data_IF_662626745901
#
_entry.id   IF_662626745901
#
_cell.length_a   1.000
_cell.length_b   1.000
_cell.length_c   1.000
_cell.angle_alpha   90.00
_cell.angle_beta   90.00
_cell.angle_gamma   90.00
#
_symmetry.space_group_name_H-M   'P 1'
#
loop_
_entity.id
_entity.type
_entity.pdbx_description
1 polymer ?
#
# COMPACT_ATOMS: atom_id res chain seq x y z
N UNK A 1 4.62 -11.74 -8.61
CA UNK A 1 5.31 -10.67 -7.29
C UNK A 1 6.43 -10.04 -8.02
N UNK A 2 7.17 -9.47 -9.13
CA UNK A 2 8.02 -9.07 -9.46
C UNK A 2 9.61 -9.86 -9.65
N UNK A 3 9.57 -11.11 -9.17
CA UNK A 3 10.52 -12.01 -9.66
C UNK A 3 10.70 -12.33 -11.32
N UNK A 4 11.50 -12.19 -11.78
CA UNK A 4 12.00 -12.02 -13.51
C UNK A 4 11.96 -14.14 -13.35
N UNK A 5 11.21 -14.50 -14.18
CA UNK A 5 10.78 -15.89 -14.55
C UNK A 5 11.80 -16.70 -14.68
N UNK A 6 13.00 -16.37 -15.32
CA UNK A 6 14.35 -17.30 -15.33
C UNK A 6 15.11 -17.67 -13.99
N UNK A 7 14.71 -17.21 -13.06
CA UNK A 7 15.10 -17.15 -11.85
C UNK A 7 14.94 -18.25 -10.99
N UNK A 8 13.48 -19.01 -11.54
CA UNK A 8 12.65 -20.68 -10.99
C UNK A 8 13.54 -21.22 -11.68
N UNK A 9 14.74 -20.74 -12.46
CA UNK A 9 15.58 -22.43 -13.30
C UNK A 9 17.26 -22.08 -12.89
N UNK A 10 17.27 -21.59 -11.82
CA UNK A 10 18.44 -20.90 -11.54
C UNK A 10 19.26 -22.55 -10.64
N UNK A 11 20.02 -23.42 -10.44
CA UNK A 11 20.38 -24.75 -9.68
C UNK A 11 20.12 -24.05 -8.44
N UNK A 12 19.42 -25.13 -7.86
CA UNK A 12 19.17 -25.46 -6.07
C UNK A 12 18.40 -24.30 -5.62
N UNK A 13 18.22 -23.16 -6.50
CA UNK A 13 17.27 -21.89 -6.10
C UNK A 13 15.96 -22.49 -5.50
N UNK A 14 15.31 -22.16 -3.85
CA UNK A 14 14.61 -21.94 -3.50
C UNK A 14 14.12 -19.85 -3.03
N UNK A 15 12.68 -19.83 -3.30
CA UNK A 15 12.55 -18.51 -2.93
C UNK A 15 12.51 -17.74 -1.75
N UNK A 16 12.76 -17.00 -1.30
CA UNK A 16 12.14 -15.68 -0.27
C UNK A 16 11.99 -17.02 1.11
N UNK A 17 13.09 -17.79 1.16
CA UNK A 17 14.20 -18.65 2.22
C UNK A 17 15.18 -18.52 2.26
N UNK A 18 16.13 -19.13 2.92
CA UNK A 18 17.39 -19.31 3.61
C UNK A 18 18.19 -20.13 2.55
N UNK A 19 18.33 -19.58 1.57
CA UNK A 19 18.78 -20.36 0.33
C UNK A 19 19.98 -19.57 -0.60
N UNK A 20 21.25 -19.78 -0.77
CA UNK A 20 22.52 -19.32 -1.25
C UNK A 20 21.98 -18.75 -2.62
N UNK A 21 21.54 -19.29 -3.88
CA UNK A 21 21.20 -18.91 -5.11
C UNK A 21 20.42 -17.71 -4.75
N UNK A 22 19.04 -17.65 -4.03
CA UNK A 22 18.61 -16.66 -3.82
C UNK A 22 19.20 -15.72 -3.24
N UNK A 23 19.65 -15.70 -2.25
CA UNK A 23 20.36 -14.77 -1.27
C UNK A 23 20.95 -13.98 -2.26
N UNK A 24 21.71 -14.76 -2.92
CA UNK A 24 23.02 -13.98 -3.86
C UNK A 24 22.01 -13.29 -5.31
N UNK A 25 21.37 -13.73 -5.46
CA UNK A 25 20.30 -13.29 -6.57
C UNK A 25 19.63 -11.67 -6.42
N UNK A 26 19.02 -11.54 -4.74
CA UNK A 26 17.89 -10.92 -4.56
C UNK A 26 19.44 -9.69 -4.24
N UNK A 27 20.29 -10.10 -3.23
CA UNK A 27 21.75 -9.15 -2.93
C UNK A 27 22.09 -8.41 -4.14
N UNK A 28 22.28 -9.12 -5.33
CA UNK A 28 23.09 -8.34 -6.42
C UNK A 28 22.09 -7.55 -6.98
N UNK A 29 20.89 -7.90 -6.95
CA UNK A 29 19.96 -6.74 -7.81
C UNK A 29 19.35 -5.56 -6.90
N UNK A 30 19.05 -5.87 -5.05
CA UNK A 30 19.42 -4.49 -4.29
C UNK A 30 20.52 -3.88 -3.71
N UNK A 31 21.64 -3.89 -4.03
CA UNK A 31 23.03 -3.62 -4.55
C UNK A 31 22.64 -2.91 -5.61
N UNK A 32 22.89 -3.08 -6.73
CA UNK A 32 22.31 -2.43 -8.38
C UNK A 32 21.64 -1.18 -8.15
N UNK A 33 20.19 -1.40 -7.43
CA UNK A 33 19.31 -0.46 -7.41
C UNK A 33 19.77 0.43 -6.15
N UNK A 34 20.15 0.59 -5.22
CA UNK A 34 21.00 0.94 -4.13
C UNK A 34 21.78 1.57 -4.63
N UNK A 35 23.04 1.68 -5.56
CA UNK A 35 24.17 1.86 -5.91
C UNK A 35 23.61 3.07 -7.05
N UNK A 36 22.81 2.26 -8.14
CA UNK A 36 21.87 3.33 -8.49
C UNK A 36 21.61 4.53 -8.08
N UNK A 37 20.53 4.31 -6.93
CA UNK A 37 20.25 5.53 -6.53
C UNK A 37 21.08 6.43 -5.56
N UNK A 38 22.45 5.89 -4.76
CA UNK A 38 23.55 6.85 -4.78
C UNK A 38 24.48 7.47 -5.87
N UNK A 39 24.43 6.90 -6.64
CA UNK A 39 25.15 7.33 -7.97
C UNK A 39 24.44 8.84 -8.26
N UNK A 40 23.13 8.61 -8.42
CA UNK A 40 22.48 9.77 -8.38
C UNK A 40 21.77 10.93 -7.42
N UNK A 41 22.17 9.96 -6.60
CA UNK A 41 22.03 11.25 -5.54
C UNK A 41 20.85 11.20 -4.69
N UNK A 42 20.01 10.24 -4.52
CA UNK A 42 18.55 10.18 -4.67
C UNK A 42 18.13 9.80 -3.18
N UNK A 43 19.21 9.63 -2.02
CA UNK A 43 18.66 9.65 -0.83
C UNK A 43 18.89 10.47 -0.28
N UNK A 44 17.77 10.86 1.11
CA UNK A 44 17.54 12.61 1.44
C UNK A 44 18.73 12.66 2.02
N UNK A 45 19.95 11.81 2.74
CA UNK A 45 20.84 12.22 3.62
C UNK A 45 22.21 12.56 1.70
N UNK A 46 21.72 12.34 0.84
CA UNK A 46 22.67 12.96 -0.13
C UNK A 46 21.85 14.46 -0.56
N UNK A 47 20.51 14.72 -0.42
CA UNK A 47 20.42 16.01 -0.98
C UNK A 47 18.84 15.54 -1.64
N UNK A 48 18.59 14.25 -2.01
CA UNK A 48 17.64 13.61 -2.79
C UNK A 48 16.36 13.40 -2.09
N UNK A 49 15.26 12.53 -2.77
CA UNK A 49 14.23 12.74 -2.47
C UNK A 49 13.38 11.30 -1.34
N UNK A 50 14.13 10.20 -1.43
CA UNK A 50 14.22 9.18 -1.30
C UNK A 50 14.87 8.70 0.67
N UNK A 51 13.11 8.97 1.34
CA UNK A 51 13.71 9.00 2.74
C UNK A 51 13.30 7.96 3.53
N UNK A 52 13.04 7.01 2.99
CA UNK A 52 13.05 5.35 3.48
C UNK A 52 13.53 4.66 2.34
N UNK A 53 13.41 3.23 3.12
CA UNK A 53 13.66 1.83 1.88
C UNK A 53 13.21 0.62 2.03
N UNK A 54 12.41 -0.15 1.42
CA UNK A 54 11.54 -1.17 2.27
C UNK A 54 12.64 -2.80 1.68
N UNK A 55 12.77 -3.77 2.78
CA UNK A 55 13.09 -4.95 2.31
C UNK A 55 12.28 -5.87 2.65
N UNK A 56 12.17 -6.91 1.35
CA UNK A 56 11.13 -7.97 1.37
C UNK A 56 9.42 -6.89 1.06
N UNK A 57 8.62 -7.95 1.31
CA UNK A 57 7.08 -7.38 0.99
C UNK A 57 6.19 -8.46 1.96
N UNK A 58 5.86 -8.35 3.22
CA UNK A 58 4.63 -9.11 4.11
C UNK A 58 5.43 -10.54 4.08
N UNK A 59 6.22 -10.41 4.44
CA UNK A 59 7.01 -12.10 4.46
C UNK A 59 6.80 -12.41 6.28
N UNK A 60 6.90 -11.71 7.11
CA UNK A 60 6.12 -12.27 8.51
C UNK A 60 5.11 -13.17 8.77
N UNK A 61 4.38 -13.46 7.84
CA UNK A 61 3.37 -14.74 7.14
C UNK A 61 3.59 -15.71 7.02
N UNK A 62 4.83 -15.52 6.10
CA UNK A 62 5.44 -16.59 5.11
C UNK A 62 6.28 -17.23 5.93
N UNK A 63 7.26 -16.93 6.98
CA UNK A 63 8.14 -16.74 7.66
C UNK A 63 7.54 -17.75 9.01
N UNK A 64 6.38 -17.74 9.39
CA UNK A 64 5.87 -18.17 10.65
C UNK A 64 5.60 -19.70 10.11
N UNK A 65 5.00 -19.79 8.47
CA UNK A 65 4.70 -20.88 8.04
C UNK A 65 6.05 -21.74 7.49
N UNK A 66 7.19 -20.83 7.13
CA UNK A 66 8.03 -22.02 6.79
C UNK A 66 9.51 -21.93 7.86
N UNK A 67 8.82 -21.18 9.05
CA UNK A 67 9.63 -21.57 10.75
C UNK A 67 10.97 -21.08 10.29
N UNK A 68 12.30 -21.88 10.88
CA UNK A 68 13.77 -21.42 11.17
C UNK A 68 14.24 -21.16 10.36
N UNK A 69 14.29 -21.65 8.83
CA UNK A 69 14.63 -21.05 7.55
C UNK A 69 14.57 -19.40 7.13
N UNK A 70 12.69 -19.35 7.34
CA UNK A 70 12.36 -18.20 7.40
C UNK A 70 13.27 -17.05 8.10
N UNK A 71 13.22 -17.36 9.68
CA UNK A 71 14.01 -16.27 10.72
C UNK A 71 15.27 -16.40 10.25
N UNK A 72 15.94 -17.55 9.81
CA UNK A 72 17.09 -17.21 9.42
C UNK A 72 17.52 -16.00 8.01
N UNK A 73 16.66 -16.31 7.19
CA UNK A 73 16.38 -15.35 6.57
C UNK A 73 16.06 -13.92 5.94
N UNK A 74 14.97 -13.61 7.18
CA UNK A 74 14.69 -12.68 7.63
C UNK A 74 15.89 -11.65 8.45
N UNK A 75 16.49 -12.18 9.20
CA UNK A 75 17.61 -11.52 10.17
C UNK A 75 18.92 -11.38 8.63
N UNK A 76 19.24 -12.15 8.12
CA UNK A 76 19.57 -12.05 6.78
C UNK A 76 19.26 -10.93 5.59
N UNK A 77 18.01 -10.76 5.40
CA UNK A 77 17.56 -9.78 4.35
C UNK A 77 17.68 -8.00 5.09
N UNK A 78 17.55 -8.50 6.70
CA UNK A 78 17.65 -6.91 6.79
C UNK A 78 18.73 -6.56 7.65
N UNK A 79 19.73 -7.23 7.79
CA UNK A 79 21.28 -7.26 7.37
C UNK A 79 21.75 -6.86 6.89
N UNK A 80 21.52 -7.39 5.26
CA UNK A 80 22.17 -7.30 4.24
C UNK A 80 21.73 -5.59 3.47
N UNK A 81 20.53 -5.49 3.71
CA UNK A 81 20.04 -4.08 3.54
C UNK A 81 20.43 -3.02 4.31
N UNK A 82 20.55 -3.33 5.28
CA UNK A 82 20.97 -2.29 6.50
C UNK A 82 22.26 -2.01 5.94
N UNK A 83 23.23 -3.26 5.75
CA UNK A 83 24.91 -3.16 5.20
C UNK A 83 24.91 -1.98 4.23
N UNK A 84 23.83 -2.41 3.37
CA UNK A 84 23.73 -0.99 1.82
C UNK A 84 23.81 0.44 2.34
N UNK A 85 24.31 0.79 3.77
CA UNK A 85 24.40 2.02 3.88
C UNK A 85 23.68 3.11 3.32
N UNK A 86 22.51 3.32 2.99
CA UNK A 86 21.62 4.07 2.42
C UNK A 86 21.78 5.29 3.18
N UNK A 87 22.14 5.58 4.17
CA UNK A 87 21.92 6.71 5.22
C UNK A 87 20.30 7.22 5.30
N UNK A 88 19.26 6.00 5.11
CA UNK A 88 17.93 6.50 5.88
C UNK A 88 17.05 5.22 6.21
N UNK A 89 16.11 5.03 6.70
CA UNK A 89 15.96 3.98 7.40
C UNK A 89 15.44 3.05 6.39
N UNK A 90 15.54 2.03 6.99
CA UNK A 90 15.13 0.50 6.53
C UNK A 90 13.37 0.28 7.29
N UNK A 91 12.38 -0.15 6.12
CA UNK A 91 11.37 -0.86 6.73
C UNK A 91 10.89 -2.23 6.02
N UNK A 92 10.58 -2.55 6.98
CA UNK A 92 9.55 -4.16 6.61
C UNK A 92 7.91 -4.09 7.15
N UNK A 93 7.05 -4.62 6.11
CA UNK A 93 5.56 -4.79 5.97
C UNK A 93 5.77 -5.46 6.59
N UNK A 94 4.04 -6.07 7.40
CA UNK A 94 3.53 -7.19 8.34
C UNK A 94 5.06 -8.00 8.45
N UNK A 95 5.81 -7.45 9.45
CA UNK A 95 6.97 -7.78 10.04
C UNK A 95 7.46 -8.40 11.45
N UNK A 96 6.83 -8.55 12.19
CA UNK A 96 6.52 -8.68 13.76
C UNK A 96 8.05 -8.79 14.30
N UNK A 97 8.98 -9.35 14.00
CA UNK A 97 10.08 -9.56 14.40
C UNK A 97 11.13 -8.62 13.45
N UNK A 98 11.12 -7.89 12.91
CA UNK A 98 12.09 -7.43 11.76
C UNK A 98 13.41 -6.79 12.99
N UNK A 99 14.47 -6.80 12.93
CA UNK A 99 15.43 -7.06 13.83
C UNK A 99 15.87 -5.47 13.79
N UNK A 100 16.24 -4.73 14.59
CA UNK A 100 16.95 -3.71 14.82
C UNK A 100 17.94 -3.54 13.71
N UNK A 101 18.37 -2.13 13.20
CA UNK A 101 17.10 -1.24 13.34
C UNK A 101 16.02 -0.79 12.15
N UNK A 102 15.53 -2.11 11.51
CA UNK A 102 14.63 -1.81 10.65
C UNK A 102 13.52 -1.85 11.70
N UNK A 103 12.37 -0.53 11.04
CA UNK A 103 11.32 -0.27 11.57
C UNK A 103 9.83 -1.20 10.88
N UNK A 104 9.23 -2.30 11.27
CA UNK A 104 8.35 -3.19 11.36
C UNK A 104 7.13 -1.77 10.92
N UNK A 105 6.07 -2.36 9.56
CA UNK A 105 5.01 -1.36 9.19
C UNK A 105 3.78 -2.25 9.52
N UNK A 106 2.35 -1.23 9.08
CA UNK A 106 1.62 -1.78 9.17
C UNK A 106 1.08 -1.71 7.39
N UNK A 107 -0.33 -2.89 7.11
CA UNK A 107 -0.95 -2.93 6.09
C UNK A 107 -2.03 -3.38 6.73
N UNK A 108 -3.06 -2.83 5.91
CA UNK A 108 -4.70 -2.98 5.96
C UNK A 108 -5.21 -1.85 5.11
N UNK A 109 -6.83 -2.15 5.57
CA UNK A 109 -7.41 -1.35 5.40
C UNK A 109 -7.74 -0.22 6.83
N UNK A 110 -7.34 -0.85 7.99
CA UNK A 110 -7.19 -0.17 8.85
C UNK A 110 -6.01 -0.83 10.06
N UNK A 111 -5.55 0.21 10.94
CA UNK A 111 -4.01 -0.09 11.78
C UNK A 111 -3.75 0.88 12.63
N UNK A 112 -4.87 1.19 13.09
CA UNK A 112 -5.36 2.20 13.98
C UNK A 112 -4.60 1.44 15.64
N UNK A 113 -4.63 0.08 15.83
CA UNK A 113 -4.56 -0.54 16.49
C UNK A 113 -2.74 -0.89 16.46
N UNK A 114 -2.20 -1.08 15.78
CA UNK A 114 -0.38 -1.33 14.75
C UNK A 114 0.57 -0.98 15.71
N UNK A 115 1.31 -1.67 16.49
CA UNK A 115 2.60 -0.90 17.21
C UNK A 115 3.25 -1.73 16.83
N UNK A 116 4.61 -0.89 16.57
CA UNK A 116 5.61 -1.25 16.10
C UNK A 116 6.37 -1.97 17.01
N UNK A 117 7.32 -2.96 16.86
CA UNK A 117 7.95 -4.17 17.26
C UNK A 117 8.79 -3.62 18.91
N UNK A 118 9.40 -2.61 19.00
CA UNK A 118 9.94 -1.47 19.61
C UNK A 118 9.10 -0.18 20.12
N UNK A 119 9.60 -0.09 21.39
CA UNK A 119 8.68 1.21 21.87
C UNK A 119 9.65 2.87 21.21
N UNK A 120 10.61 3.08 20.77
CA UNK A 120 11.39 3.71 19.98
C UNK A 120 11.39 3.91 18.35
N UNK A 121 10.73 3.45 17.99
CA UNK A 121 10.38 3.03 16.60
C UNK A 121 8.50 3.77 16.18
N UNK A 122 8.48 4.58 15.22
CA UNK A 122 7.82 5.11 14.70
C UNK A 122 6.62 4.30 14.57
N UNK A 123 5.42 4.53 14.73
CA UNK A 123 4.12 3.87 14.19
C UNK A 123 3.80 4.38 12.76
N UNK A 124 3.90 2.92 11.58
CA UNK A 124 3.90 3.66 10.41
C UNK A 124 2.64 2.24 9.70
N UNK A 125 1.96 3.16 8.53
CA UNK A 125 0.87 2.13 7.61
C UNK A 125 1.82 2.45 6.27
N UNK A 126 2.21 1.59 5.73
CA UNK A 126 3.04 1.38 4.09
C UNK A 126 1.50 1.44 3.21
N UNK A 127 0.38 0.81 3.77
CA UNK A 127 -0.49 0.32 2.67
C UNK A 127 -1.93 0.43 3.09
N UNK A 128 -2.49 1.71 2.91
CA UNK A 128 -3.86 2.16 3.23
C UNK A 128 -4.87 1.71 1.87
N UNK A 129 -5.24 0.33 2.18
CA UNK A 129 -5.45 -0.05 1.14
C UNK A 129 -6.77 1.04 0.87
N UNK A 130 -7.41 1.29 -0.47
CA UNK A 130 -8.36 2.41 -1.23
C UNK A 130 -9.04 2.22 -1.71
N UNK A 131 -9.12 0.87 -1.95
CA UNK A 131 -10.28 0.12 -2.66
C UNK A 131 -9.53 -1.43 -2.97
N UNK A 132 -9.57 -2.28 -3.72
CA UNK A 132 -9.05 -3.71 -4.08
C UNK A 132 -8.88 -4.06 -5.51
N UNK A 133 -7.57 -4.77 -5.77
CA UNK A 133 -7.75 -4.93 -7.64
C UNK A 133 -8.59 -5.49 -7.61
N UNK A 134 -8.82 -5.40 -9.33
CA UNK A 134 -10.13 -5.72 -9.84
C UNK A 134 -9.35 -7.30 -10.89
N UNK A 135 -10.36 -8.24 -10.72
CA UNK A 135 -10.18 -9.58 -10.96
C UNK A 135 -11.02 -10.21 -12.43
N UNK A 136 -10.07 -10.40 -13.54
CA UNK A 136 -10.87 -11.56 -14.22
C UNK A 136 -11.81 -11.99 -14.17
N UNK A 137 -13.32 -11.63 -14.23
CA UNK A 137 -14.18 -12.68 -13.96
C UNK A 137 -14.89 -11.84 -12.60
N UNK A 138 -14.17 -11.01 -12.15
CA UNK A 138 -14.78 -9.88 -10.88
C UNK A 138 -15.89 -9.00 -10.82
N UNK A 139 -16.61 -8.22 -10.11
CA UNK A 139 -16.71 -7.32 -9.85
C UNK A 139 -15.57 -6.08 -9.29
N UNK A 140 -15.91 -4.67 -9.94
CA UNK A 140 -15.29 -3.66 -9.54
C UNK A 140 -15.20 -3.16 -8.40
N UNK A 141 -14.03 -3.15 -6.83
CA UNK A 141 -14.38 -3.06 -5.74
C UNK A 141 -13.93 -1.59 -5.21
N UNK A 142 -15.25 -1.16 -4.94
CA UNK A 142 -15.15 0.33 -4.14
C UNK A 142 -14.59 0.38 -2.60
N UNK A 143 -14.29 1.39 -2.18
CA UNK A 143 -14.42 1.72 -0.56
C UNK A 143 -14.62 3.18 -0.62
N UNK A 144 -15.54 3.89 0.48
CA UNK A 144 -15.88 4.95 0.54
C UNK A 144 -14.71 5.78 1.14
N UNK A 145 -14.72 7.36 0.35
CA UNK A 145 -13.68 7.86 0.83
C UNK A 145 -14.03 8.47 2.08
N UNK A 146 -15.31 8.18 2.98
CA UNK A 146 -15.77 8.74 4.05
C UNK A 146 -15.30 7.69 5.00
N UNK A 147 -14.77 6.76 5.10
CA UNK A 147 -14.08 5.14 5.12
C UNK A 147 -12.67 5.25 5.37
N UNK A 148 -11.80 5.42 3.98
CA UNK A 148 -10.48 6.06 3.98
C UNK A 148 -10.27 6.93 5.06
N UNK A 149 -10.94 8.02 4.98
CA UNK A 149 -10.29 8.94 5.90
C UNK A 149 -10.48 8.88 7.19
N UNK A 150 -12.02 8.07 7.47
CA UNK A 150 -12.28 7.75 8.98
C UNK A 150 -10.65 6.72 9.44
N UNK A 151 -10.14 5.82 8.77
CA UNK A 151 -9.40 5.13 9.27
C UNK A 151 -8.13 5.96 9.18
N UNK A 152 -7.78 6.52 8.39
CA UNK A 152 -6.87 7.76 8.40
C UNK A 152 -6.34 8.49 9.73
N UNK A 153 -7.87 8.59 9.48
CA UNK A 153 -7.97 9.84 11.15
C UNK A 153 -7.74 9.32 12.48
N UNK A 154 -8.29 7.87 12.42
CA UNK A 154 -8.29 7.04 13.63
C UNK A 154 -7.02 6.72 13.95
N UNK A 155 -6.18 6.45 12.39
CA UNK A 155 -4.77 5.79 12.55
C UNK A 155 -3.69 7.23 13.45
N UNK A 156 -3.50 8.66 12.75
CA UNK A 156 -3.59 9.41 13.19
C UNK A 156 -3.70 10.16 14.72
N UNK A 157 -5.08 10.25 15.40
CA UNK A 157 -5.40 10.49 16.27
C UNK A 157 -4.64 9.34 17.63
N UNK A 158 -4.20 8.28 17.12
CA UNK A 158 -3.12 6.99 18.01
C UNK A 158 -2.26 6.84 17.71
N UNK A 159 -1.44 8.26 17.44
CA UNK A 159 0.04 8.60 17.34
C UNK A 159 0.70 7.92 16.25
N UNK A 160 -0.09 7.93 14.87
CA UNK A 160 0.49 7.38 13.90
C UNK A 160 1.16 8.69 12.99
N UNK A 161 2.36 8.75 11.91
CA UNK A 161 3.28 9.53 12.01
C UNK A 161 3.63 9.06 10.81
N UNK A 162 3.47 8.16 10.10
CA UNK A 162 3.54 7.80 9.21
C UNK A 162 2.29 6.95 8.00
N UNK A 163 1.56 7.47 6.78
CA UNK A 163 1.02 6.53 5.99
C UNK A 163 1.05 6.83 4.85
N UNK A 164 0.47 5.78 3.97
CA UNK A 164 0.97 5.56 1.70
C UNK A 164 -0.67 5.20 2.07
N UNK A 165 -1.29 5.97 0.84
CA UNK A 165 -2.40 5.33 0.38
C UNK A 165 -1.99 4.21 -0.60
N UNK A 166 -2.40 3.03 -0.55
CA UNK A 166 -1.93 1.94 -1.54
C UNK A 166 -3.86 1.48 -2.04
N UNK A 167 -4.11 2.38 -3.40
CA UNK A 167 -3.11 3.06 -4.32
C UNK A 167 -3.67 4.73 -4.41
N UNK A 168 -2.47 5.69 -4.34
CA UNK A 168 -2.80 7.01 -4.45
C UNK A 168 -3.03 7.12 -6.26
N UNK A 169 -2.29 6.32 -7.22
CA UNK A 169 -2.99 5.72 -8.29
C UNK A 169 -2.40 4.71 -8.67
N UNK A 170 -3.33 3.80 -9.03
CA UNK A 170 -3.43 2.36 -9.64
C UNK A 170 -2.68 2.20 -11.00
N UNK A 171 -3.70 2.74 -12.15
CA UNK A 171 -3.06 2.65 -13.50
C UNK A 171 -3.64 1.44 -14.15
N UNK A 172 -2.45 1.10 -14.95
CA UNK A 172 -2.44 -0.08 -16.22
C UNK A 172 -1.80 -1.32 -16.41
N UNK A 173 -2.22 -2.11 -15.93
CA UNK A 173 -1.17 -3.49 -16.34
C UNK A 173 -1.54 -3.38 -17.93
N UNK A 174 -0.11 -2.57 -18.39
CA UNK A 174 -0.04 -2.80 -19.53
C UNK A 174 0.58 -4.19 -20.26
N UNK A 175 0.91 -4.23 -21.29
CA UNK A 175 1.69 -5.30 -21.86
C UNK A 175 0.74 -7.03 -21.64
N UNK A 176 2.02 -7.93 -21.43
CA UNK A 176 1.47 -9.67 -20.40
C UNK A 176 2.16 -9.41 -19.40
N UNK A 177 3.37 -8.76 -19.21
CA UNK A 177 4.16 -9.19 -18.10
C UNK A 177 4.13 -8.29 -16.67
N UNK A 178 2.94 -7.58 -16.53
CA UNK A 178 2.54 -6.53 -15.41
C UNK A 178 1.64 -6.84 -14.49
N UNK A 179 0.85 -7.66 -14.64
CA UNK A 179 -0.66 -8.45 -13.76
C UNK A 179 0.01 -9.85 -13.41
N UNK A 180 -0.36 -9.89 -12.22
CA UNK A 180 -0.24 -11.28 -12.06
C UNK A 180 -1.34 -12.02 -12.25
N UNK A 181 -1.35 -13.99 -11.92
CA UNK A 181 -2.67 -14.21 -12.00
C UNK A 181 -3.83 -13.79 -11.60
N UNK A 182 -4.64 -13.80 -13.28
CA UNK A 182 -6.24 -13.12 -12.80
C UNK A 182 -6.53 -11.94 -12.82
N UNK A 183 -5.40 -11.29 -12.45
CA UNK A 183 -5.72 -9.86 -12.35
C UNK A 183 -5.97 -9.13 -13.75
N UNK A 184 -6.99 -8.68 -13.47
CA UNK A 184 -7.38 -7.50 -14.68
C UNK A 184 -6.31 -6.30 -15.03
N UNK A 185 -6.10 -6.12 -16.56
CA UNK A 185 -5.72 -4.95 -17.07
C UNK A 185 -5.92 -3.77 -16.22
N UNK A 186 -7.16 -3.51 -16.00
CA UNK A 186 -6.75 -2.06 -15.19
C UNK A 186 -6.95 -2.71 -13.89
N UNK A 187 -5.80 -1.92 -13.37
CA UNK A 187 -5.17 -1.59 -11.96
C UNK A 187 -6.05 -0.43 -10.87
N UNK A 188 -7.07 0.16 -11.35
CA UNK A 188 -7.98 1.77 -10.80
C UNK A 188 -7.59 1.53 -8.95
N UNK A 189 -8.15 0.24 -8.32
CA UNK A 189 -7.70 0.27 -7.41
C UNK A 189 -8.89 1.30 -6.43
N UNK A 190 -9.77 1.94 -7.16
CA UNK A 190 -11.19 3.23 -6.67
C UNK A 190 -9.83 4.01 -6.08
N UNK A 191 -8.55 4.16 -6.51
CA UNK A 191 -7.68 5.20 -6.17
C UNK A 191 -8.26 6.64 -6.06
N UNK A 192 -7.63 7.71 -5.29
CA UNK A 192 -7.79 9.11 -5.48
C UNK A 192 -7.58 9.79 -7.14
N UNK A 193 -6.69 9.19 -8.01
CA UNK A 193 -6.67 9.36 -9.01
C UNK A 193 -6.67 7.91 -9.93
N UNK A 194 -8.16 7.97 -10.60
CA UNK A 194 -8.61 6.95 -11.61
C UNK A 194 -7.44 6.24 -12.53
N UNK A 195 -7.74 5.08 -13.06
CA UNK A 195 -6.50 4.64 -13.80
C UNK A 195 -6.39 5.64 -15.06
N UNK A 196 -7.26 6.37 -15.11
CA UNK A 196 -6.46 6.94 -15.98
C UNK A 196 -5.78 8.73 -15.94
N UNK A 197 -5.54 8.92 -14.31
CA UNK A 197 -4.78 9.78 -14.08
C UNK A 197 -5.99 11.25 -13.77
N UNK A 198 -7.13 10.75 -13.50
CA UNK A 198 -8.14 11.87 -13.63
C UNK A 198 -8.48 11.62 -11.85
N UNK A 199 -8.91 13.09 -11.03
CA UNK A 199 -9.25 13.03 -9.33
C UNK A 199 -10.41 12.44 -9.51
N UNK A 200 -10.62 11.43 -8.82
CA UNK A 200 -11.60 10.75 -8.60
C UNK A 200 -12.81 11.48 -6.99
N UNK A 201 -13.54 12.21 -7.47
CA UNK A 201 -14.28 13.15 -7.02
C UNK A 201 -15.67 12.12 -6.70
N UNK A 202 -16.35 12.12 -5.01
CA UNK A 202 -15.10 13.31 -3.97
C UNK A 202 -13.84 12.52 -3.09
N UNK A 203 -13.62 11.73 -3.44
CA UNK A 203 -12.39 10.85 -2.83
C UNK A 203 -10.79 11.56 -2.50
N UNK A 204 -10.98 12.14 -3.86
CA UNK A 204 -9.57 12.68 -3.83
C UNK A 204 -9.91 14.55 -3.37
N UNK A 205 -10.50 15.06 -3.52
CA UNK A 205 -10.89 16.65 -2.65
C UNK A 205 -11.04 15.99 -1.30
N UNK A 206 -11.85 14.68 -0.97
CA UNK A 206 -12.10 14.63 0.41
C UNK A 206 -11.16 14.33 1.41
N UNK A 207 -10.20 13.63 0.52
CA UNK A 207 -8.47 13.43 1.38
C UNK A 207 -8.13 14.45 1.02
N UNK A 208 -7.75 15.00 0.29
CA UNK A 208 -7.08 16.88 0.26
C UNK A 208 -7.28 17.40 1.09
N UNK A 209 -8.89 17.71 1.85
CA UNK A 209 -8.62 18.09 2.60
C UNK A 209 -9.04 17.88 4.19
N UNK A 210 -8.57 16.55 4.33
CA UNK A 210 -8.11 15.60 5.59
C UNK A 210 -6.53 16.20 5.77
N UNK A 211 -6.01 16.01 4.69
CA UNK A 211 -4.13 16.10 4.78
C UNK A 211 -4.09 17.71 5.58
N UNK A 212 -5.00 18.46 4.66
CA UNK A 212 -5.21 20.02 5.13
C UNK A 212 -5.10 20.21 6.52
N UNK A 213 -6.51 19.60 7.11
CA UNK A 213 -6.43 19.51 8.83
C UNK A 213 -5.37 18.27 9.81
N UNK A 214 -4.94 18.03 8.90
CA UNK A 214 -3.82 16.95 9.65
C UNK A 214 -2.75 18.07 9.83
N UNK A 215 -2.27 19.02 8.47
CA UNK A 215 -1.22 19.59 8.48
C UNK A 215 -1.49 21.00 9.70
N UNK A 216 -2.43 21.40 9.32
CA UNK A 216 -2.88 22.49 10.44
C UNK A 216 -2.45 21.98 11.87
N UNK A 217 -2.75 20.37 12.06
CA UNK A 217 -2.83 19.82 13.82
C UNK A 217 -0.98 19.33 13.90
N UNK A 218 0.32 19.89 13.11
CA UNK A 218 1.24 19.39 12.68
C UNK A 218 1.95 19.49 14.00
N UNK A 219 2.23 20.72 14.47
CA UNK A 219 3.07 21.31 15.11
C UNK A 219 2.72 20.38 16.99
N UNK A 220 1.21 20.39 16.72
CA UNK A 220 0.91 19.45 18.07
C UNK A 220 1.39 18.46 17.65
N UNK A 221 0.85 17.62 16.86
CA UNK A 221 1.21 16.41 16.80
C UNK A 221 2.72 15.86 16.80
N UNK A 222 3.64 16.53 16.50
CA UNK A 222 4.69 16.40 16.39
C UNK A 222 5.60 16.39 17.95
N UNK A 223 5.03 17.33 18.98
CA UNK A 223 5.75 17.65 19.85
C UNK A 223 5.26 16.64 20.95
N UNK A 224 3.98 16.14 21.02
CA UNK A 224 3.14 15.15 22.31
C UNK A 224 2.63 13.82 21.78
N UNK A 225 2.77 13.12 22.59
CA UNK A 225 1.72 11.76 22.21
C UNK A 225 0.07 12.35 22.61
N UNK A 226 -0.48 11.58 22.34
CA UNK A 226 -2.10 12.10 22.62
C UNK A 226 -2.56 11.81 23.99
N UNK A 227 -3.53 12.08 24.53
CA UNK A 227 -4.19 12.00 25.72
C UNK A 227 -5.60 11.53 25.80
N UNK A 228 -6.07 10.17 25.89
CA UNK A 228 -7.55 9.87 25.48
C UNK A 228 -8.13 10.09 26.64
N UNK A 229 -9.51 10.97 25.99
CA UNK A 229 -10.30 11.13 27.18
C UNK A 229 -11.77 10.56 26.48
N UNK A 230 -12.56 9.97 27.37
CA UNK A 230 -14.02 9.04 27.35
C UNK A 230 -15.09 10.63 26.91
N UNK A 231 -15.43 10.77 25.77
CA UNK A 231 -16.44 11.63 26.15
C UNK A 231 -18.09 10.93 25.82
N UNK A 232 -18.06 9.50 25.71
CA UNK A 232 -19.48 8.80 25.78
C UNK A 232 -19.10 7.37 25.86
N UNK A 233 -20.27 6.40 25.18
CA UNK A 233 -20.00 4.91 25.81
C UNK A 233 -19.35 4.60 24.39
N UNK A 234 -19.12 5.25 23.21
CA UNK A 234 -18.32 4.97 21.57
C UNK A 234 -17.94 6.13 21.30
N UNK A 235 -17.48 6.72 22.04
CA UNK A 235 -17.50 8.37 21.34
C UNK A 235 -15.50 8.65 22.50
N UNK A 236 -14.70 9.39 21.80
CA UNK A 236 -13.59 9.45 22.54
C UNK A 236 -12.71 11.06 21.79
N UNK A 237 -12.44 11.58 22.92
CA UNK A 237 -11.67 12.69 22.56
C UNK A 237 -9.57 11.81 22.43
N UNK A 238 -9.28 12.25 21.56
CA UNK A 238 -7.87 12.07 21.43
C UNK A 238 -6.93 13.94 21.25
N UNK A 239 -6.39 13.95 22.44
CA UNK A 239 -6.01 15.25 22.64
C UNK A 239 -4.08 15.29 22.59
N UNK A 240 -3.87 16.09 21.78
CA UNK A 240 -2.31 16.23 21.87
C UNK A 240 -2.06 17.87 22.12
N UNK A 241 -1.79 17.95 23.40
CA UNK A 241 -1.31 19.47 23.88
C UNK A 241 -0.51 19.51 24.86
N UNK A 242 0.29 20.58 24.03
CA UNK A 242 1.73 21.34 24.34
C UNK A 242 1.68 22.46 25.20
N UNK A 243 2.76 22.93 25.37
CA UNK A 243 2.49 24.44 26.05
C UNK A 243 2.33 25.75 25.43
N UNK A 244 2.68 25.43 24.14
CA UNK A 244 1.87 26.54 22.65
C UNK A 244 0.98 25.98 22.07
N UNK A 245 0.62 24.28 21.70
CA UNK A 245 -0.36 23.71 20.49
C UNK A 245 -1.11 23.10 21.37
N UNK A 246 -2.72 23.06 20.79
CA UNK A 246 -3.42 22.03 21.34
C UNK A 246 -4.27 21.70 19.83
N UNK A 247 -3.90 20.35 19.43
CA UNK A 247 -4.82 19.64 18.72
C UNK A 247 -6.07 18.39 18.98
N UNK A 248 -7.08 18.37 18.64
CA UNK A 248 -8.28 17.54 18.88
C UNK A 248 -8.71 16.51 18.03
N UNK A 249 -8.66 15.26 18.30
CA UNK A 249 -9.65 14.58 17.64
C UNK A 249 -10.51 14.49 18.20
N UNK A 250 -12.08 13.87 17.96
CA UNK A 250 -13.05 13.95 18.27
C UNK A 250 -13.91 12.84 17.88
N UNK A 251 -13.68 11.26 18.37
CA UNK A 251 -14.70 10.19 17.24
C UNK A 251 -15.50 10.02 17.53
N UNK A 252 -16.43 9.76 17.03
CA UNK A 252 -17.58 8.34 17.26
C UNK A 252 -17.40 7.06 16.63
N UNK A 253 -17.43 6.24 17.38
CA UNK A 253 -17.11 4.89 16.81
C UNK A 253 -18.34 3.79 16.59
N UNK A 254 -19.97 4.36 17.09
CA UNK A 254 -20.98 4.24 16.59
C UNK A 254 -21.12 4.38 14.99
N UNK A 255 -21.44 3.21 14.42
CA UNK A 255 -21.97 3.19 13.16
C UNK A 255 -23.11 3.86 12.86
N UNK A 256 -24.44 3.99 13.69
CA UNK A 256 -25.75 3.74 13.09
C UNK A 256 -26.03 5.05 13.45
N UNK A 257 -25.39 5.74 14.98
CA UNK A 257 -26.10 7.09 15.21
C UNK A 257 -25.45 8.29 15.18
N UNK A 258 -25.97 9.48 15.06
CA UNK A 258 -24.70 10.69 15.59
C UNK A 258 -25.32 11.06 16.98
N UNK A 259 -23.75 11.56 17.18
CA UNK A 259 -23.89 11.90 19.07
C UNK A 259 -23.33 13.48 18.68
N UNK A 260 -24.44 13.85 20.07
CA UNK A 260 -23.39 15.43 20.24
C UNK A 260 -22.57 14.91 21.40
N UNK A 261 -21.43 15.62 21.68
CA UNK A 261 -20.40 15.61 22.62
C UNK A 261 -20.05 16.81 22.87
N UNK A 262 -20.12 16.78 24.72
CA UNK A 262 -19.38 18.19 25.01
C UNK A 262 -18.02 18.31 25.29
N UNK A 263 -16.94 19.18 24.54
CA UNK A 263 -15.56 18.77 24.52
C UNK A 263 -15.02 20.83 24.58
N UNK A 264 -14.14 21.04 25.49
CA UNK A 264 -13.32 22.32 24.97
C UNK A 264 -14.49 23.89 25.76
N UNK A 265 -15.33 23.21 25.96
CA UNK A 265 -16.88 24.10 26.31
C UNK A 265 -17.95 24.80 25.27
N UNK A 266 -17.57 23.81 24.24
CA UNK A 266 -17.91 23.78 23.09
C UNK A 266 -19.14 22.40 23.02
N UNK A 267 -19.74 22.37 21.56
CA UNK A 267 -20.77 21.53 21.77
C UNK A 267 -20.70 20.29 19.84
N UNK A 268 -20.36 19.59 20.06
CA UNK A 268 -20.13 19.26 18.35
C UNK A 268 -21.12 18.06 18.55
N UNK A 269 -21.42 17.88 17.08
CA UNK A 269 -22.32 17.06 16.36
C UNK A 269 -21.59 15.81 15.54
N UNK A 270 -21.62 14.86 16.38
CA UNK A 270 -20.05 13.76 15.46
C UNK A 270 -21.43 12.85 14.73
N UNK A 271 -21.42 12.63 12.86
CA UNK A 271 -22.10 11.71 12.24
C UNK A 271 -21.12 10.22 12.86
N UNK A 272 -22.23 8.73 12.68
CA UNK A 272 -22.00 7.77 12.81
C UNK A 272 -20.51 7.35 11.60
N UNK A 273 -19.39 6.77 12.90
CA UNK A 273 -18.30 6.28 11.93
C UNK A 273 -17.60 6.93 11.30
N UNK A 274 -17.56 8.21 12.79
CA UNK A 274 -16.69 9.74 12.26
C UNK A 274 -15.43 9.95 13.13
N UNK A 275 -14.66 11.32 12.49
CA UNK A 275 -13.45 11.71 13.32
C UNK A 275 -13.86 13.86 13.22
N UNK A 276 -14.38 14.52 14.15
CA UNK A 276 -13.77 15.63 13.86
C UNK A 276 -12.53 16.10 14.36
N UNK A 277 -11.94 16.67 13.52
CA UNK A 277 -10.44 17.45 13.85
C UNK A 277 -10.53 18.54 14.20
N UNK A 278 -10.15 19.37 15.13
CA UNK A 278 -9.82 20.40 15.60
C UNK A 278 -8.30 20.77 16.09
N UNK A 279 -7.50 21.48 14.75
CA UNK A 279 -6.53 22.39 15.06
C UNK A 279 -5.77 22.71 16.25
N UNK A 280 -6.99 23.77 16.94
CA UNK A 280 -6.82 24.82 18.15
C UNK A 280 -7.32 23.92 18.87
N UNK A 281 -7.97 23.02 19.38
CA UNK A 281 -8.97 21.80 20.67
C UNK A 281 -10.35 23.05 20.61
N UNK A 282 -10.53 24.11 19.34
CA UNK A 282 -11.78 24.84 19.69
C UNK A 282 -12.67 24.52 18.38
N UNK A 283 -12.40 24.79 16.84
CA UNK A 283 -13.03 25.06 15.77
C UNK A 283 -13.19 23.63 15.14
N UNK A 284 -13.92 22.80 14.83
CA UNK A 284 -13.76 21.59 13.64
C UNK A 284 -13.30 22.45 12.48
N UNK A 285 -12.66 22.00 12.07
CA UNK A 285 -12.45 22.31 10.59
C UNK A 285 -12.33 21.07 9.09
N UNK A 286 -12.62 19.69 9.98
CA UNK A 286 -12.96 18.85 9.15
C UNK A 286 -14.06 17.86 9.21
N UNK A 287 -14.45 16.49 8.75
CA UNK A 287 -14.89 15.39 9.94
C UNK A 287 -15.22 14.88 8.44
N UNK A 288 -14.76 13.62 9.03
CA UNK A 288 -14.62 12.30 7.98
C UNK A 288 -15.95 11.89 7.49
N UNK A 289 -17.14 12.35 7.74
CA UNK A 289 -18.02 12.04 7.10
C UNK A 289 -19.00 13.33 6.58
N UNK A 290 -18.38 14.61 6.56
CA UNK A 290 -19.19 15.46 5.87
C UNK A 290 -18.60 15.97 4.83
N UNK A 291 -18.82 15.18 3.87
CA UNK A 291 -17.75 15.66 2.24
C UNK A 291 -18.34 17.09 2.06
N UNK A 292 -17.24 17.61 2.02
CA UNK A 292 -17.50 19.08 1.03
C UNK A 292 -17.25 18.70 -0.52
N UNK A 293 -16.48 18.00 -0.86
CA UNK A 293 -16.20 18.52 -2.56
C UNK A 293 -17.38 17.43 -2.71
N UNK A 294 -18.09 18.02 -4.85
CA UNK A 294 -18.36 17.62 -5.53
C UNK A 294 -18.25 16.01 -5.60
N UNK A 295 -19.33 15.16 -6.24
CA UNK A 295 -19.09 13.83 -6.82
C UNK A 295 -19.27 13.81 -8.11
N UNK A 296 -18.20 13.09 -8.94
CA UNK A 296 -17.82 13.14 -10.37
C UNK A 296 -18.62 12.09 -10.64
N UNK A 297 -19.19 11.99 -12.13
CA UNK A 297 -19.52 10.65 -12.47
C UNK A 297 -18.27 10.41 -13.95
N UNK A 298 -17.95 9.07 -13.54
CA UNK A 298 -17.07 8.53 -15.31
C UNK A 298 -18.09 8.81 -16.32
N UNK A 299 -17.55 9.00 -17.26
CA UNK A 299 -18.86 9.00 -18.33
C UNK A 299 -17.49 8.53 -20.18
N UNK A 300 -17.62 7.33 -20.62
CA UNK A 300 -16.69 6.91 -21.48
C UNK A 300 -17.94 7.02 -23.10
N UNK A 301 -17.78 8.50 -23.46
CA UNK A 301 -18.30 8.65 -24.72
C UNK A 301 -17.52 7.88 -25.79
N UNK A 302 -18.31 7.56 -26.99
CA UNK A 302 -17.75 7.44 -27.77
C UNK A 302 -17.35 8.37 -28.87
N UNK A 303 -15.95 8.19 -29.68
CA UNK A 303 -15.73 9.56 -30.31
C UNK A 303 -15.38 8.81 -31.58
N UNK A 304 -15.54 8.04 -32.21
CA UNK A 304 -15.59 7.53 -33.15
C UNK A 304 -16.78 6.76 -33.95
N UNK A 305 -17.14 6.45 -34.96
CA UNK A 305 -18.09 5.46 -35.01
C UNK A 305 -17.54 3.63 -36.00
N UNK A 306 -16.41 3.65 -36.35
CA UNK A 306 -16.20 2.71 -36.21
C UNK A 306 -14.46 2.65 -36.88
N UNK A 307 -13.65 1.12 -37.46
CA UNK A 307 -12.74 1.54 -37.84
C UNK A 307 -12.42 0.20 -39.19
N UNK A 308 -11.49 0.68 -40.17
CA UNK A 308 -11.28 0.00 -41.49
C UNK A 308 -10.35 -1.31 -40.69
N UNK A 309 -11.20 -2.27 -40.85
CA UNK A 309 -10.53 -3.57 -40.28
C UNK A 309 -10.27 -4.73 -41.04
N UNK A 310 -9.24 -5.35 -41.34
CA UNK A 310 -8.81 -6.83 -41.94
C UNK A 310 -8.64 -7.66 -40.92
N UNK A 311 -8.91 -8.54 -41.61
CA UNK A 311 -8.57 -10.38 -40.39
C UNK A 311 -7.46 -11.46 -40.98
N UNK A 312 -6.94 -11.49 -39.72
CA UNK A 312 -6.40 -12.70 -40.13
C UNK A 312 -6.85 -14.15 -39.38
N UNK A 313 -6.49 -15.27 -39.83
CA UNK A 313 -6.78 -16.85 -39.15
C UNK A 313 -5.79 -17.14 -38.70
N UNK A 314 -5.40 -17.49 -37.40
CA UNK A 314 -4.50 -17.82 -36.77
C UNK A 314 -4.72 -19.34 -37.10
N UNK A 315 -3.90 -20.22 -38.08
CA UNK A 315 -4.02 -21.94 -38.42
C UNK A 315 -3.91 -22.34 -36.77
N UNK A 316 -4.47 -23.46 -36.75
CA UNK A 316 -4.60 -24.22 -35.55
C UNK A 316 -3.50 -25.19 -36.07
N UNK A 317 -2.33 -25.53 -35.10
CA UNK A 317 -1.14 -26.56 -35.06
C UNK A 317 -1.65 -27.66 -35.21
N UNK A 318 -0.66 -28.45 -36.28
CA UNK A 318 -0.62 -30.27 -35.91
C UNK A 318 0.75 -30.67 -35.84
N UNK A 319 0.00 -31.51 -34.77
CA UNK A 319 1.48 -32.90 -34.51
C UNK A 319 2.56 -32.90 -35.65
N UNK A 320 2.46 -32.82 -36.70
CA UNK A 320 3.18 -32.95 -37.77
C UNK A 320 4.01 -31.75 -38.52
N UNK A 321 3.77 -30.69 -37.77
CA UNK A 321 4.12 -29.15 -38.41
C UNK A 321 5.99 -29.40 -37.90
N UNK A 322 6.76 -28.97 -38.79
CA UNK A 322 7.83 -28.41 -38.59
C UNK A 322 8.57 -27.88 -37.05
N UNK A 323 7.92 -27.46 -36.99
CA UNK A 323 8.03 -26.29 -35.63
C UNK A 323 7.81 -26.45 -34.35
N UNK A 324 7.23 -27.98 -34.68
CA UNK A 324 6.79 -28.78 -33.19
C UNK A 324 8.62 -28.81 -32.12
N UNK A 325 8.42 -28.98 -30.96
CA UNK A 325 9.87 -29.81 -30.44
C UNK A 325 8.94 -30.91 -29.46
N UNK A 326 9.57 -32.04 -29.71
CA UNK A 326 8.65 -33.56 -29.44
C UNK A 326 9.50 -33.51 -28.01
N UNK A 327 8.89 -33.94 -27.26
CA UNK A 327 9.53 -34.83 -25.40
C UNK A 327 8.64 -35.32 -24.65
N UNK A 328 9.52 -36.29 -24.24
CA UNK A 328 8.84 -37.47 -23.86
C UNK A 328 7.95 -37.25 -22.78
N UNK A 329 6.81 -37.10 -22.56
CA UNK A 329 5.85 -36.30 -21.41
C UNK A 329 5.24 -35.32 -21.76
N UNK A 330 4.72 -35.08 -20.43
CA UNK A 330 4.20 -33.91 -20.50
C UNK A 330 4.87 -33.07 -19.38
N UNK A 331 4.85 -31.53 -19.72
CA UNK A 331 6.05 -30.68 -19.35
C UNK A 331 4.99 -29.28 -18.68
N UNK A 332 5.57 -28.77 -17.57
CA UNK A 332 4.83 -27.46 -16.80
C UNK A 332 5.30 -26.22 -17.90
N UNK A 333 4.10 -25.83 -17.94
CA UNK A 333 3.58 -24.77 -19.38
C UNK A 333 5.16 -23.29 -19.23
N UNK A 334 4.90 -22.83 -17.27
CA UNK A 334 6.21 -22.01 -17.33
C UNK A 334 7.73 -22.66 -18.10
N UNK A 335 7.74 -23.95 -17.66
CA UNK A 335 9.13 -24.06 -17.66
C UNK A 335 9.53 -24.55 -19.31
N UNK A 336 8.39 -24.75 -20.31
CA UNK A 336 8.72 -24.29 -21.68
C UNK A 336 8.73 -23.32 -22.15
N UNK A 337 8.07 -22.05 -21.98
CA UNK A 337 7.92 -21.13 -22.38
C UNK A 337 8.64 -20.30 -21.70
N UNK A 338 9.46 -20.31 -20.55
CA UNK A 338 10.06 -19.86 -19.79
C UNK A 338 9.05 -18.16 -19.75
N UNK A 339 7.68 -17.84 -19.82
CA UNK A 339 6.99 -16.78 -19.92
C UNK A 339 7.56 -15.95 -20.99
N UNK A 340 7.74 -16.10 -22.16
CA UNK A 340 7.95 -15.67 -23.60
C UNK A 340 6.38 -15.42 -23.50
N UNK A 341 5.54 -16.00 -24.18
CA UNK A 341 4.20 -16.86 -23.98
C UNK A 341 3.18 -16.54 -23.45
N UNK A 342 1.54 -16.35 -23.65
CA UNK A 342 1.41 -16.97 -22.71
C UNK A 342 0.65 -17.84 -22.86
N UNK A 343 0.86 -18.74 -24.18
CA UNK A 343 0.02 -19.97 -25.13
C UNK A 343 1.11 -20.78 -25.10
N UNK A 344 0.52 -22.54 -24.93
CA UNK A 344 1.40 -23.08 -24.64
C UNK A 344 0.80 -23.96 -25.86
N UNK A 345 0.79 -24.89 -26.50
CA UNK A 345 0.01 -25.54 -27.44
C UNK A 345 0.81 -27.09 -26.73
N UNK A 346 -0.04 -27.91 -26.17
CA UNK A 346 -0.14 -29.53 -26.09
C UNK A 346 -1.07 -30.17 -27.36
N UNK A 347 -0.03 -31.13 -28.11
CA UNK A 347 -0.21 -31.49 -29.51
C UNK A 347 -0.06 -33.42 -29.37
#
# INVERSE_FOLDING_TARGET
>A
GGFPVWLKYVPGIAFRTDNEPFKAAMQKFTEKIVSMMKAEKLFQTQGGPIILSQIENEFGPVEWEIGAPGKAYTKWAAQMAVGLDTGVPWIMCKQEDAPDPVIDTCNGFYCENFKPNKDYKPKMWTEVWTGWYTEFGGAVPTRPAEDVAFSVARFIQGGGSFLNYYMYHGGTNFGRTAGGPFMATSYDYDAPLDEYGLPREPKWGHLRDLHKAIKSCESALVSVDPSVTKLGSNQEAHVFKSESDCAAFLANYDAKYSVKVSFGGGQYDLPPWSISILPDCKTEVYNTAKVGSQSSQVQMTPVHSGFPWQSFIEETTSSDETDTTTLDGLYEQINITRDTTDYLWYM
#
